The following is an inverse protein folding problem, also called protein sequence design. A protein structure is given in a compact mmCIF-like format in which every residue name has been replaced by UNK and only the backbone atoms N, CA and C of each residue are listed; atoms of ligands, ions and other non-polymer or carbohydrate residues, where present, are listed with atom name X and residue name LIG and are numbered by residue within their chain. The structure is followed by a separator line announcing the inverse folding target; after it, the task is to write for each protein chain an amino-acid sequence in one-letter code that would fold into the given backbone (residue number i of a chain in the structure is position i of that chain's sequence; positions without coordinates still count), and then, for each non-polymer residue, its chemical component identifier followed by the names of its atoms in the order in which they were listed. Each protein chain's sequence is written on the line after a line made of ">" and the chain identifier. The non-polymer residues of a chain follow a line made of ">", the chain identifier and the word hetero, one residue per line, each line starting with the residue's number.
data_IF_118575750846
#
_entry.id   IF_118575750846
#
_cell.length_a   1.000
_cell.length_b   1.000
_cell.length_c   1.000
_cell.angle_alpha   90.00
_cell.angle_beta   90.00
_cell.angle_gamma   90.00
#
_symmetry.space_group_name_H-M   'P 1'
#
loop_
_entity.id
_entity.type
_entity.pdbx_description
1 polymer ?
#
# COMPACT_ATOMS: atom_id res chain seq x y z
N UNK A 1 -6.86 11.98 1.30
CA UNK A 1 -8.18 12.48 1.54
C UNK A 1 -9.08 11.90 1.69
N UNK A 2 -9.80 10.95 2.58
CA UNK A 2 -10.61 10.10 1.42
C UNK A 2 -11.29 9.42 2.78
N UNK A 3 -12.66 9.34 2.93
CA UNK A 3 -13.74 8.77 3.81
C UNK A 3 -13.26 6.62 3.63
N UNK A 4 -12.66 6.79 4.90
CA UNK A 4 -12.87 5.02 5.16
C UNK A 4 -14.25 3.91 4.85
N UNK A 5 -14.09 3.02 4.47
CA UNK A 5 -14.53 2.22 3.79
C UNK A 5 -15.83 2.81 2.25
N UNK A 6 -15.95 4.32 2.07
CA UNK A 6 -16.20 4.51 0.82
C UNK A 6 -15.21 4.22 -0.72
N UNK A 7 -14.45 5.55 0.45
CA UNK A 7 -12.90 5.84 -0.76
C UNK A 7 -11.80 5.20 -0.65
N UNK A 8 -11.65 4.71 0.48
CA UNK A 8 -10.52 3.61 0.76
C UNK A 8 -10.51 2.69 1.50
N UNK A 9 -10.62 1.64 0.94
CA UNK A 9 -11.05 0.34 1.38
C UNK A 9 -9.52 -0.58 0.75
N UNK A 10 -9.18 -1.76 1.44
CA UNK A 10 -8.21 -2.91 1.23
C UNK A 10 -7.97 -3.05 -0.04
N UNK A 11 -9.06 -3.51 -1.05
CA UNK A 11 -9.05 -3.56 -2.36
C UNK A 11 -8.27 -2.88 -3.09
N UNK A 12 -8.87 -1.08 -3.01
CA UNK A 12 -8.32 0.18 -3.36
C UNK A 12 -6.98 -0.30 -3.56
N UNK A 13 -6.90 -0.08 -2.29
CA UNK A 13 -5.01 0.13 -1.89
C UNK A 13 -4.51 -0.96 -2.86
N UNK A 14 -4.53 -2.28 -2.61
CA UNK A 14 -3.88 -2.90 -3.29
C UNK A 14 -3.89 -2.15 -5.34
N UNK A 15 -4.96 -2.39 -5.54
CA UNK A 15 -5.09 -2.14 -6.63
C UNK A 15 -3.98 -0.76 -7.25
N UNK A 16 -4.40 0.13 -6.81
CA UNK A 16 -3.20 1.33 -6.13
C UNK A 16 -1.85 0.43 -6.24
N UNK A 17 -1.76 0.10 -4.95
CA UNK A 17 0.00 -0.46 -5.26
C UNK A 17 0.06 -1.22 -6.44
N UNK A 18 -0.54 -1.85 -6.87
CA UNK A 18 -0.42 -2.65 -8.14
C UNK A 18 -0.07 -1.63 -9.54
N UNK A 19 -1.00 -1.14 -9.69
CA UNK A 19 -0.52 0.42 -10.76
C UNK A 19 0.93 0.81 -10.63
N UNK A 20 0.88 1.37 -9.11
CA UNK A 20 2.48 2.03 -9.18
C UNK A 20 3.24 1.29 -9.63
N UNK A 21 3.53 -0.15 -8.99
CA UNK A 21 4.64 -0.79 -9.05
C UNK A 21 4.75 -1.54 -10.79
N UNK A 22 3.79 -1.40 -11.76
CA UNK A 22 3.28 -1.77 -12.79
C UNK A 22 4.10 -0.85 -13.62
N UNK A 23 3.55 0.47 -13.54
CA UNK A 23 3.52 1.59 -13.61
C UNK A 23 4.83 2.19 -14.28
N UNK A 24 5.46 2.41 -12.33
CA UNK A 24 6.67 2.80 -11.91
C UNK A 24 8.43 1.73 -12.22
N UNK A 25 7.49 0.37 -12.26
CA UNK A 25 8.88 -0.55 -11.97
C UNK A 25 9.74 -0.11 -10.75
N UNK A 26 9.63 0.31 -9.71
CA UNK A 26 10.47 0.40 -8.84
C UNK A 26 11.61 -0.82 -8.20
N UNK A 27 12.83 -0.57 -8.17
CA UNK A 27 13.11 -2.23 -7.30
C UNK A 27 13.06 -2.08 -5.79
N UNK A 28 12.78 -1.36 -5.27
CA UNK A 28 12.19 -0.79 -4.00
C UNK A 28 11.86 0.32 -3.56
N UNK A 29 10.52 0.10 -2.48
CA UNK A 29 9.85 1.14 -1.99
C UNK A 29 9.89 0.95 -0.40
N UNK A 30 9.58 2.06 0.43
CA UNK A 30 9.16 2.09 1.42
C UNK A 30 8.21 2.43 1.67
N UNK A 31 7.40 1.71 2.68
CA UNK A 31 5.81 1.85 2.94
C UNK A 31 6.11 2.58 4.71
N UNK A 32 5.01 2.98 5.16
CA UNK A 32 5.00 3.47 6.27
C UNK A 32 3.41 4.08 6.86
N UNK A 33 3.30 3.03 7.74
CA UNK A 33 1.46 3.83 8.25
C UNK A 33 1.58 4.84 9.62
N UNK A 34 0.08 5.71 9.40
CA UNK A 34 -0.51 6.33 10.51
C UNK A 34 -1.13 5.62 11.82
N UNK A 35 -0.44 6.01 13.20
CA UNK A 35 -1.28 5.13 14.26
C UNK A 35 -2.85 4.25 14.02
N UNK A 36 -3.41 4.19 13.15
CA UNK A 36 -4.76 4.49 13.08
C UNK A 36 -4.87 2.40 12.85
N UNK A 37 -5.73 1.71 13.61
CA UNK A 37 -5.94 0.65 13.47
C UNK A 37 -6.21 0.10 11.94
N UNK A 38 -7.26 1.17 11.40
CA UNK A 38 -7.21 0.54 9.74
C UNK A 38 -6.13 1.26 9.09
N UNK A 39 -5.02 1.88 9.37
CA UNK A 39 -3.89 1.41 8.38
C UNK A 39 -3.25 0.97 8.41
N UNK A 40 -3.13 -0.56 9.19
CA UNK A 40 -2.53 -1.84 9.47
C UNK A 40 -2.74 -2.10 8.35
N UNK A 41 -4.32 -2.47 8.44
CA UNK A 41 -4.91 -3.28 7.02
C UNK A 41 -4.37 -2.91 5.33
N UNK A 42 -4.75 -1.42 5.38
CA UNK A 42 -4.49 -0.06 4.04
C UNK A 42 -3.11 -1.10 3.69
N UNK A 43 -2.02 -0.51 4.76
CA UNK A 43 -1.22 -0.71 4.02
C UNK A 43 -0.57 -2.23 3.82
N UNK A 44 -0.63 -3.34 4.44
CA UNK A 44 -0.90 -4.77 3.89
C UNK A 44 -0.90 -4.71 2.63
N UNK A 45 -2.54 -4.44 2.35
CA UNK A 45 -2.84 -4.39 1.18
C UNK A 45 -1.89 -3.72 -0.17
N UNK A 46 -1.68 -2.39 0.02
CA UNK A 46 -0.85 -1.78 -0.45
C UNK A 46 0.36 -2.27 -1.15
N UNK A 47 0.92 -2.85 -0.02
CA UNK A 47 2.57 -3.37 0.01
C UNK A 47 2.04 -4.77 -0.96
N UNK A 48 0.97 -5.41 -0.58
CA UNK A 48 0.85 -6.85 -1.30
C UNK A 48 0.79 -6.76 -3.23
N UNK A 49 0.21 -5.35 -3.12
CA UNK A 49 -0.14 -5.16 -4.60
C UNK A 49 1.05 -5.03 -5.14
N UNK A 50 2.12 -4.06 -4.79
CA UNK A 50 3.54 -3.56 -4.88
C UNK A 50 4.41 -4.95 -5.53
N UNK A 51 4.21 -5.93 -4.33
CA UNK A 51 5.50 -7.04 -4.57
C UNK A 51 4.60 -7.85 -5.44
N UNK A 52 3.30 -7.82 -5.92
CA UNK A 52 2.74 -8.27 -6.88
C UNK A 52 2.95 -7.67 -8.27
N UNK A 53 3.89 -7.00 -8.47
CA UNK A 53 4.15 -5.87 -9.11
C UNK A 53 5.81 -6.13 -9.68
N UNK A 54 6.26 -6.71 -8.54
CA UNK A 54 7.21 -7.32 -8.67
C UNK A 54 8.37 -6.47 -8.09
N UNK A 55 7.55 -5.41 -7.36
CA UNK A 55 8.55 -4.21 -6.33
C UNK A 55 8.92 -4.81 -5.03
N UNK A 56 10.38 -4.68 -4.75
CA UNK A 56 10.83 -4.80 -3.08
C UNK A 56 9.90 -4.10 -2.14
N UNK A 57 9.41 -4.34 -1.35
CA UNK A 57 8.46 -3.20 -0.06
C UNK A 57 8.98 -3.57 1.51
N UNK A 58 10.25 -2.63 1.56
CA UNK A 58 10.02 -2.11 2.87
C UNK A 58 9.21 -1.44 3.99
N UNK A 59 8.86 -1.69 5.18
CA UNK A 59 7.57 -1.16 5.98
C UNK A 59 8.73 -0.95 6.68
N UNK A 60 8.50 0.22 6.98
CA UNK A 60 9.56 1.02 8.51
C UNK A 60 8.27 0.94 9.62
N UNK A 61 7.27 0.51 9.87
CA UNK A 61 5.92 0.61 10.92
C UNK A 61 5.68 1.54 10.43
N UNK A 62 5.06 2.02 12.13
CA UNK A 62 4.61 2.88 12.49
C UNK A 62 4.91 4.18 12.82
N UNK A 63 4.65 5.68 12.48
CA UNK A 63 5.36 6.59 12.46
C UNK A 63 4.20 7.64 13.30
#
# INVERSE_FOLDING_TARGET
>A
RGELGKELNPEIAYRIGRAYGTFLKPGKIVVGGDVRLTSEELKMSLANGLRDAGTDVVDIGLS
#
